data_IF_203009233003
#
_entry.id   IF_203009233003
#
_cell.length_a   1.000
_cell.length_b   1.000
_cell.length_c   1.000
_cell.angle_alpha   90.00
_cell.angle_beta   90.00
_cell.angle_gamma   90.00
#
_symmetry.space_group_name_H-M   'P 1'
#
loop_
_entity.id
_entity.type
_entity.pdbx_description
1 polymer ?
#
# COMPACT_ATOMS: atom_id res chain seq x y z
N UNK A 1 43.99 13.25 -1.07
CA UNK A 1 43.72 13.01 0.21
C UNK A 1 42.80 14.87 -0.06
N UNK A 2 41.44 14.45 0.30
CA UNK A 2 40.55 15.90 0.30
C UNK A 2 40.81 17.05 1.26
N UNK A 3 41.00 18.42 0.96
CA UNK A 3 40.71 19.24 2.25
C UNK A 3 39.72 18.60 3.39
N UNK A 4 40.59 18.35 4.67
CA UNK A 4 39.91 18.34 5.94
C UNK A 4 38.23 19.75 6.04
N UNK A 5 37.56 19.52 5.72
CA UNK A 5 36.47 21.12 5.34
C UNK A 5 36.16 21.27 7.25
N UNK A 6 36.25 22.65 7.73
CA UNK A 6 36.06 23.49 8.75
C UNK A 6 35.11 23.12 9.15
N UNK A 7 34.56 22.56 10.15
CA UNK A 7 33.11 22.36 11.04
C UNK A 7 32.88 23.88 11.63
N UNK A 8 31.60 23.94 11.81
CA UNK A 8 30.85 24.91 12.28
C UNK A 8 30.88 25.23 13.55
N UNK A 9 31.40 24.47 14.56
CA UNK A 9 32.24 24.60 15.91
C UNK A 9 33.22 24.92 15.96
N UNK A 10 34.17 24.53 15.22
CA UNK A 10 35.45 25.55 14.78
C UNK A 10 35.66 27.07 14.74
N UNK A 11 34.40 26.53 13.03
CA UNK A 11 34.02 28.60 13.47
C UNK A 11 33.64 29.35 14.08
N UNK A 12 32.72 28.53 14.97
CA UNK A 12 32.00 29.48 16.10
C UNK A 12 33.92 29.97 17.51
N UNK A 13 34.09 28.62 17.18
CA UNK A 13 35.19 28.71 18.04
C UNK A 13 36.65 30.04 18.22
N UNK A 14 36.72 29.99 16.47
CA UNK A 14 37.15 31.04 15.98
C UNK A 14 36.65 32.50 16.07
N UNK A 15 35.77 32.00 15.81
CA UNK A 15 34.21 33.84 16.74
C UNK A 15 34.57 33.98 17.65
N UNK A 16 34.44 33.30 18.62
CA UNK A 16 34.78 33.85 20.30
C UNK A 16 36.10 33.66 20.58
N UNK A 17 37.01 33.18 20.21
CA UNK A 17 38.36 33.52 20.59
C UNK A 17 38.68 35.58 19.82
N UNK A 18 38.44 35.21 18.64
CA UNK A 18 38.53 36.88 17.86
C UNK A 18 37.60 38.00 18.69
N UNK A 19 36.49 37.64 19.84
CA UNK A 19 36.12 38.53 20.35
C UNK A 19 36.47 38.96 21.52
N UNK A 20 37.17 37.81 22.32
CA UNK A 20 38.02 37.72 23.39
C UNK A 20 39.60 38.44 22.96
N UNK A 21 39.94 39.01 22.10
CA UNK A 21 41.46 39.85 21.40
C UNK A 21 42.39 38.62 21.27
N UNK A 22 42.00 37.24 21.05
CA UNK A 22 43.25 36.51 20.44
C UNK A 22 44.24 37.10 19.55
N UNK A 23 45.30 36.67 19.41
CA UNK A 23 45.81 36.56 17.95
C UNK A 23 45.48 35.52 16.91
N UNK A 24 45.45 35.87 16.09
CA UNK A 24 45.12 35.09 14.80
C UNK A 24 46.28 33.71 14.59
N UNK A 25 47.52 33.88 15.41
CA UNK A 25 48.33 33.08 15.62
C UNK A 25 48.23 31.64 16.64
N UNK A 26 47.68 32.54 17.85
CA UNK A 26 47.14 31.70 18.33
C UNK A 26 46.07 30.89 18.60
N UNK A 27 45.05 31.50 17.88
CA UNK A 27 43.79 30.82 17.30
C UNK A 27 43.95 29.43 15.93
N UNK A 28 45.53 29.89 15.64
CA UNK A 28 46.14 28.66 14.83
C UNK A 28 46.62 27.75 15.12
N UNK A 29 47.21 27.81 16.09
CA UNK A 29 48.14 27.03 16.73
C UNK A 29 47.03 26.32 18.05
N UNK A 30 46.05 26.58 18.34
CA UNK A 30 45.05 25.87 19.22
C UNK A 30 43.70 25.59 18.39
N UNK A 31 43.46 25.79 16.72
CA UNK A 31 42.65 24.88 16.59
C UNK A 31 42.49 23.87 15.26
N UNK A 32 44.31 24.34 14.74
CA UNK A 32 44.86 24.24 13.81
C UNK A 32 44.07 24.36 12.38
N UNK A 33 43.91 25.31 12.66
CA UNK A 33 42.60 26.83 11.12
C UNK A 33 43.62 27.38 10.79
N UNK A 34 44.13 27.58 9.43
CA UNK A 34 45.23 28.36 8.48
C UNK A 34 44.24 29.77 9.02
N UNK A 35 45.39 30.75 9.40
CA UNK A 35 45.38 32.44 8.89
C UNK A 35 44.27 32.77 8.04
N UNK A 36 44.41 32.30 6.76
CA UNK A 36 43.56 32.56 5.21
C UNK A 36 41.80 31.97 6.01
N UNK A 37 41.68 30.81 6.78
CA UNK A 37 40.27 30.54 6.94
C UNK A 37 39.93 31.34 8.08
N UNK A 38 40.56 31.90 8.84
CA UNK A 38 40.17 32.93 10.17
C UNK A 38 39.70 34.13 9.98
N UNK A 39 40.82 34.84 9.10
CA UNK A 39 40.64 36.10 8.15
C UNK A 39 38.90 35.99 7.34
N UNK A 40 38.97 34.61 6.93
CA UNK A 40 37.39 34.44 5.77
C UNK A 40 36.62 34.30 6.93
N UNK A 41 36.29 33.50 7.62
CA UNK A 41 35.52 33.58 9.11
C UNK A 41 35.12 34.40 9.50
N UNK A 42 35.98 35.85 9.77
CA UNK A 42 36.16 37.04 10.50
C UNK A 42 35.14 37.97 9.45
N UNK A 43 35.94 37.95 7.90
CA UNK A 43 35.27 39.13 7.28
C UNK A 43 33.76 38.05 6.73
N UNK A 44 33.30 36.51 7.15
CA UNK A 44 31.80 36.33 6.46
C UNK A 44 30.66 37.11 8.29
N UNK A 45 31.72 37.06 8.94
CA UNK A 45 31.10 37.84 10.25
C UNK A 45 30.74 38.85 10.55
N UNK A 46 31.72 39.81 9.86
CA UNK A 46 31.39 40.99 9.68
C UNK A 46 30.24 41.83 8.54
N UNK A 47 30.07 40.32 7.70
CA UNK A 47 29.55 41.05 6.62
C UNK A 47 27.94 40.28 7.22
N UNK A 48 28.14 39.38 8.66
CA UNK A 48 26.54 38.70 8.86
C UNK A 48 26.59 37.55 7.52
N UNK A 49 26.96 37.26 7.24
CA UNK A 49 26.31 35.73 6.31
C UNK A 49 26.98 34.59 7.15
N UNK A 50 26.26 33.57 6.59
CA UNK A 50 26.01 32.14 7.04
C UNK A 50 27.10 31.72 7.12
N UNK A 51 27.70 30.82 8.48
CA UNK A 51 28.87 30.34 8.39
C UNK A 51 29.49 28.72 7.85
N UNK A 52 28.10 28.20 7.80
CA UNK A 52 27.65 26.98 7.75
C UNK A 52 28.19 26.46 6.05
N UNK A 53 28.48 25.42 5.80
CA UNK A 53 29.43 24.76 5.11
C UNK A 53 28.42 24.70 3.87
N UNK A 54 28.33 25.21 2.99
CA UNK A 54 27.45 25.43 1.24
C UNK A 54 27.55 24.12 0.86
N UNK A 55 26.82 23.52 0.45
CA UNK A 55 26.54 21.91 -0.38
C UNK A 55 27.80 22.02 -1.13
N UNK A 56 28.49 20.99 -1.41
CA UNK A 56 29.08 20.99 -2.80
C UNK A 56 28.08 20.46 -4.31
N UNK A 57 28.43 21.12 -5.40
CA UNK A 57 27.93 21.07 -6.27
C UNK A 57 27.88 19.99 -6.60
N UNK A 58 28.44 18.57 -6.33
CA UNK A 58 28.53 17.11 -6.57
C UNK A 58 28.54 16.77 -7.81
N UNK A 59 28.49 15.34 -8.24
CA UNK A 59 28.47 15.28 -9.17
C UNK A 59 27.57 15.37 -10.16
N UNK A 60 27.77 15.88 -11.08
CA UNK A 60 27.11 16.29 -12.58
C UNK A 60 26.05 15.16 -12.87
N UNK A 61 24.74 15.19 -13.25
CA UNK A 61 23.74 14.37 -13.41
C UNK A 61 24.52 13.56 -14.82
N UNK A 62 23.83 12.69 -14.65
CA UNK A 62 24.47 11.75 -16.09
C UNK A 62 23.40 12.35 -17.34
N UNK A 63 21.93 12.73 -16.64
CA UNK A 63 20.54 12.98 -17.54
C UNK A 63 20.12 14.43 -17.22
N UNK A 64 19.99 15.15 -18.39
CA UNK A 64 19.45 16.28 -18.48
C UNK A 64 18.05 16.66 -17.84
N UNK A 65 17.44 17.73 -17.92
CA UNK A 65 15.86 17.75 -17.71
C UNK A 65 15.43 17.59 -18.98
N UNK A 66 15.67 17.38 -19.93
CA UNK A 66 14.56 16.92 -21.50
C UNK A 66 14.57 15.69 -21.17
N UNK A 67 16.03 15.00 -20.94
CA UNK A 67 15.85 13.44 -20.88
C UNK A 67 14.69 12.96 -19.83
N UNK A 68 15.11 13.64 -18.65
CA UNK A 68 14.56 13.42 -17.38
C UNK A 68 12.55 13.67 -17.77
N UNK A 69 12.15 14.72 -18.94
CA UNK A 69 10.87 14.31 -19.51
C UNK A 69 10.69 13.43 -20.29
N UNK A 70 11.27 13.03 -21.46
CA UNK A 70 11.27 12.31 -22.11
C UNK A 70 11.16 11.05 -21.55
N UNK A 71 11.88 10.86 -20.20
CA UNK A 71 11.73 9.45 -19.67
C UNK A 71 10.56 9.09 -18.87
N UNK A 72 9.82 10.32 -18.14
CA UNK A 72 8.44 10.65 -17.64
C UNK A 72 7.10 10.25 -18.86
N UNK A 73 7.44 10.57 -20.22
CA UNK A 73 6.70 10.43 -20.72
C UNK A 73 6.53 9.28 -21.37
N UNK A 74 7.74 8.42 -21.71
CA UNK A 74 7.50 6.81 -21.77
C UNK A 74 6.66 6.25 -20.64
N UNK A 75 6.76 6.38 -19.30
CA UNK A 75 6.35 6.11 -18.85
C UNK A 75 4.47 6.26 -18.30
N UNK A 76 4.48 7.72 -19.09
CA UNK A 76 2.78 7.99 -18.82
C UNK A 76 2.13 7.25 -20.04
N UNK A 77 2.85 6.89 -21.37
CA UNK A 77 2.60 5.97 -22.24
C UNK A 77 1.87 4.72 -21.81
N UNK A 78 2.96 4.18 -20.95
CA UNK A 78 2.96 3.09 -20.72
C UNK A 78 3.09 2.52 -18.94
N UNK A 79 2.04 3.28 -17.69
CA UNK A 79 2.30 3.46 -16.82
C UNK A 79 2.73 1.68 -15.77
N UNK A 80 2.49 0.91 -16.92
CA UNK A 80 2.81 -0.51 -16.43
C UNK A 80 4.40 -1.19 -16.61
N UNK A 81 4.67 -0.63 -17.75
CA UNK A 81 6.45 -0.59 -17.74
C UNK A 81 7.26 -0.69 -16.38
N UNK A 82 7.96 -2.00 -15.82
CA UNK A 82 8.75 -1.46 -14.96
C UNK A 82 9.91 -0.43 -15.39
N UNK A 83 10.90 -0.39 -14.23
CA UNK A 83 12.35 0.64 -14.40
C UNK A 83 12.88 0.18 -15.06
N UNK A 84 12.69 -1.14 -15.23
CA UNK A 84 14.12 -2.36 -16.61
C UNK A 84 13.75 -1.62 -18.04
N UNK A 85 12.22 -2.07 -18.15
CA UNK A 85 11.84 -1.66 -19.13
C UNK A 85 11.79 -0.48 -19.99
N UNK A 86 11.69 0.45 -18.67
CA UNK A 86 11.77 1.73 -19.28
C UNK A 86 13.05 2.70 -19.71
N UNK A 87 14.38 1.73 -18.94
CA UNK A 87 15.50 1.90 -19.09
C UNK A 87 16.32 1.09 -20.13
N UNK A 88 15.42 0.00 -20.68
CA UNK A 88 15.75 -0.57 -22.13
C UNK A 88 15.12 0.41 -23.34
N UNK A 89 13.88 0.44 -23.27
CA UNK A 89 13.48 1.75 -24.10
C UNK A 89 14.20 3.23 -23.99
N UNK A 90 14.43 3.39 -23.14
CA UNK A 90 15.78 4.85 -23.47
C UNK A 90 16.82 4.14 -23.75
N UNK A 91 17.54 3.69 -22.89
CA UNK A 91 18.59 3.20 -23.82
C UNK A 91 18.13 2.86 -25.27
N UNK A 92 17.63 2.48 -25.89
CA UNK A 92 17.47 2.00 -27.39
C UNK A 92 17.00 3.47 -28.11
N UNK A 93 17.08 4.44 -27.78
CA UNK A 93 16.60 5.87 -27.82
C UNK A 93 17.70 7.40 -27.84
N UNK A 94 18.77 6.51 -26.71
CA UNK A 94 19.45 7.49 -26.61
C UNK A 94 21.06 6.27 -26.84
N UNK A 95 22.41 7.79 -26.97
CA UNK A 95 23.60 7.28 -26.98
C UNK A 95 24.16 6.57 -25.62
N UNK A 96 23.56 7.55 -24.74
CA UNK A 96 23.69 7.20 -23.45
C UNK A 96 23.54 5.80 -22.68
N UNK A 97 23.48 5.18 -21.81
CA UNK A 97 23.27 4.18 -20.99
C UNK A 97 22.78 4.35 -19.81
N UNK A 98 21.43 4.30 -19.11
CA UNK A 98 20.98 4.23 -17.89
C UNK A 98 20.72 3.34 -17.29
N UNK A 99 21.11 2.43 -15.81
CA UNK A 99 20.53 1.76 -14.94
C UNK A 99 18.82 2.32 -14.62
N UNK A 100 17.96 1.17 -14.63
CA UNK A 100 17.00 1.08 -13.88
C UNK A 100 16.94 1.70 -12.38
N UNK A 101 17.87 1.64 -11.99
CA UNK A 101 17.62 2.71 -10.33
C UNK A 101 17.94 4.24 -11.03
N UNK A 102 18.99 4.87 -12.30
CA UNK A 102 19.14 5.84 -12.23
C UNK A 102 17.48 6.21 -12.78
N UNK A 103 16.55 5.43 -13.96
CA UNK A 103 15.58 5.36 -13.71
C UNK A 103 14.15 5.75 -12.62
N UNK A 104 14.82 4.71 -11.71
CA UNK A 104 13.39 4.96 -10.31
C UNK A 104 13.74 6.18 -9.69
N UNK A 105 15.09 6.51 -9.56
CA UNK A 105 15.50 7.60 -8.94
C UNK A 105 14.96 9.06 -9.19
N UNK A 106 14.81 8.78 -10.82
CA UNK A 106 14.18 9.90 -11.62
C UNK A 106 12.29 9.91 -11.39
N UNK A 107 11.89 8.66 -11.65
CA UNK A 107 10.77 9.05 -11.16
C UNK A 107 10.28 9.15 -9.99
N UNK A 108 11.22 9.05 -8.49
CA UNK A 108 10.53 9.46 -7.57
C UNK A 108 10.14 10.60 -7.54
N UNK A 109 11.85 11.44 -7.75
CA UNK A 109 12.51 12.51 -7.52
C UNK A 109 11.18 13.63 -7.99
N UNK A 110 10.46 13.21 -9.26
CA UNK A 110 9.08 13.78 -9.84
C UNK A 110 7.67 13.59 -9.10
N UNK A 111 7.92 12.61 -8.15
CA UNK A 111 6.76 12.55 -7.16
C UNK A 111 6.26 11.35 -7.54
N UNK A 112 6.28 9.90 -8.63
CA UNK A 112 5.76 9.40 -8.86
C UNK A 112 6.44 8.08 -7.43
N UNK A 113 5.38 7.03 -6.89
CA UNK A 113 5.36 5.95 -6.84
C UNK A 113 5.25 4.71 -7.43
N UNK A 114 5.94 3.45 -6.61
CA UNK A 114 5.74 1.71 -7.20
C UNK A 114 4.44 1.67 -6.39
N UNK A 115 3.71 0.96 -7.09
CA UNK A 115 2.23 0.41 -7.17
C UNK A 115 2.63 -1.24 -7.22
N UNK A 116 2.76 -2.34 -6.55
CA UNK A 116 2.73 -3.83 -6.32
C UNK A 116 1.95 -3.97 -7.03
N UNK A 117 0.69 -4.53 -8.11
CA UNK A 117 -0.50 -5.01 -8.34
C UNK A 117 -0.28 -6.15 -7.43
N UNK A 118 -1.51 -6.34 -6.78
CA UNK A 118 -2.41 -7.70 -6.34
C UNK A 118 -2.89 -8.12 -7.62
N UNK A 119 -2.33 -9.45 -8.35
CA UNK A 119 -2.87 -10.29 -9.05
C UNK A 119 -4.16 -10.89 -8.47
N UNK A 120 -5.06 -10.29 -8.93
CA UNK A 120 -6.04 -11.18 -8.67
C UNK A 120 -6.89 -11.37 -10.74
N UNK A 121 -6.70 -12.55 -11.11
CA UNK A 121 -7.09 -13.08 -12.29
C UNK A 121 -8.43 -13.53 -12.26
N UNK A 122 -9.42 -12.75 -13.17
CA UNK A 122 -10.98 -13.72 -13.51
C UNK A 122 -10.54 -14.00 -14.73
N UNK A 123 -11.45 -15.35 -14.47
CA UNK A 123 -11.39 -16.20 -16.00
C UNK A 123 -13.05 -16.28 -16.10
N UNK A 124 -13.84 -15.67 -17.68
CA UNK A 124 -14.32 -15.90 -18.08
C UNK A 124 -14.69 -17.12 -18.79
N UNK A 125 -15.36 -17.97 -18.62
CA UNK A 125 -15.66 -19.12 -19.28
C UNK A 125 -17.00 -19.64 -20.01
N UNK A 126 -17.66 -20.81 -20.50
CA UNK A 126 -18.90 -21.15 -21.36
C UNK A 126 -18.09 -22.52 -20.02
N UNK A 127 -20.04 -22.75 -19.95
CA UNK A 127 -20.18 -23.80 -18.87
C UNK A 127 -19.21 -25.10 -19.32
N UNK A 128 -19.82 -25.47 -20.25
CA UNK A 128 -18.93 -26.64 -21.40
C UNK A 128 -17.47 -26.61 -21.06
N UNK A 129 -16.59 -25.62 -20.77
CA UNK A 129 -15.05 -25.04 -21.06
C UNK A 129 -14.72 -24.86 -19.38
N UNK A 130 -15.80 -25.42 -18.47
CA UNK A 130 -15.06 -24.99 -16.93
C UNK A 130 -14.27 -25.66 -16.61
N UNK A 131 -14.44 -27.21 -17.15
CA UNK A 131 -12.83 -28.17 -16.53
C UNK A 131 -11.71 -28.27 -17.37
N UNK A 132 -11.70 -27.20 -18.23
CA UNK A 132 -10.44 -27.15 -18.86
C UNK A 132 -8.98 -26.35 -18.15
N UNK A 133 -8.00 -27.06 -18.27
CA UNK A 133 -7.23 -26.49 -17.46
C UNK A 133 -6.16 -25.35 -17.16
N UNK A 134 -6.57 -24.31 -18.29
CA UNK A 134 -6.54 -22.90 -18.35
C UNK A 134 -7.09 -22.34 -17.59
N UNK A 135 -8.19 -22.76 -17.04
CA UNK A 135 -9.25 -22.14 -16.48
C UNK A 135 -9.25 -22.27 -14.69
N UNK A 136 -8.15 -23.07 -14.30
CA UNK A 136 -7.40 -23.65 -13.17
C UNK A 136 -6.16 -22.86 -12.73
N UNK A 137 -6.01 -21.89 -11.51
CA UNK A 137 -4.82 -22.02 -11.15
C UNK A 137 -4.71 -22.81 -10.29
N UNK A 138 -3.71 -23.83 -10.18
CA UNK A 138 -3.32 -24.84 -9.29
C UNK A 138 -3.58 -23.40 -7.91
N UNK A 139 -3.73 -24.25 -6.73
CA UNK A 139 -3.83 -23.44 -5.30
C UNK A 139 -2.50 -24.08 -4.44
N UNK A 140 -1.79 -23.56 -4.15
CA UNK A 140 -0.82 -24.47 -2.87
C UNK A 140 -1.41 -23.95 -1.50
N UNK A 141 -2.81 -25.09 -1.40
CA UNK A 141 -3.24 -25.47 -0.08
C UNK A 141 -1.80 -25.86 0.65
N UNK A 142 -1.41 -24.69 1.97
CA UNK A 142 -0.95 -25.13 3.17
C UNK A 142 -1.00 -26.37 3.65
N UNK A 143 -0.68 -27.44 3.87
CA UNK A 143 -0.65 -28.81 4.73
C UNK A 143 -0.95 -27.55 6.30
N UNK A 144 -1.99 -27.92 7.26
CA UNK A 144 -2.43 -27.13 8.53
C UNK A 144 -3.44 -26.96 8.78
N UNK A 145 -4.34 -27.73 7.95
CA UNK A 145 -6.63 -27.57 8.25
C UNK A 145 -7.20 -25.99 7.66
N UNK A 146 -8.14 -26.31 7.47
CA UNK A 146 -8.87 -24.72 7.44
C UNK A 146 -10.70 -24.46 8.12
N UNK A 147 -10.88 -23.91 8.70
CA UNK A 147 -11.96 -24.13 9.07
C UNK A 147 -12.60 -22.31 8.35
N UNK A 148 -14.19 -22.93 8.16
CA UNK A 148 -14.96 -22.09 7.41
C UNK A 148 -15.99 -21.42 8.54
N UNK A 149 -16.25 -20.32 8.07
CA UNK A 149 -16.97 -18.97 9.00
C UNK A 149 -17.91 -18.05 8.23
N UNK A 150 -19.20 -17.76 9.03
CA UNK A 150 -19.88 -16.44 8.88
C UNK A 150 -20.08 -16.16 9.40
N UNK A 151 -20.13 -14.66 9.76
CA UNK A 151 -20.38 -13.76 10.09
C UNK A 151 -21.39 -12.96 9.83
N UNK A 152 -22.10 -12.28 10.65
CA UNK A 152 -23.23 -11.18 10.25
C UNK A 152 -22.59 -10.11 10.67
N UNK A 153 -22.73 -8.54 10.10
CA UNK A 153 -22.44 -7.35 10.19
C UNK A 153 -23.57 -6.96 9.88
N UNK A 154 -23.78 -5.34 11.02
CA UNK A 154 -24.51 -4.53 11.03
C UNK A 154 -23.50 -2.97 11.15
N UNK A 155 -24.06 -1.93 10.75
CA UNK A 155 -23.74 -0.35 10.85
C UNK A 155 -23.28 0.05 12.51
N UNK A 156 -24.22 -1.10 13.73
CA UNK A 156 -24.00 -1.48 15.10
C UNK A 156 -23.14 -1.66 15.88
N UNK A 157 -22.22 -3.00 14.65
CA UNK A 157 -21.26 -3.97 15.36
C UNK A 157 -21.05 -5.16 14.38
N UNK A 158 -20.05 -6.31 15.18
CA UNK A 158 -20.17 -7.20 14.70
C UNK A 158 -21.27 -8.19 15.00
N UNK A 159 -22.11 -8.79 14.71
CA UNK A 159 -22.96 -10.15 14.68
C UNK A 159 -22.73 -11.37 14.96
N UNK A 160 -23.70 -12.20 15.35
CA UNK A 160 -23.38 -13.79 15.34
C UNK A 160 -22.53 -13.92 13.92
N UNK A 161 -21.08 -14.85 14.63
CA UNK A 161 -20.23 -15.54 13.90
C UNK A 161 -20.43 -16.78 14.65
N UNK A 162 -20.56 -17.75 13.29
CA UNK A 162 -20.58 -19.25 13.03
C UNK A 162 -19.65 -19.66 12.34
N UNK A 163 -19.19 -21.05 13.10
CA UNK A 163 -18.09 -21.59 12.62
C UNK A 163 -18.36 -22.86 11.74
N UNK A 164 -18.88 -23.52 10.71
CA UNK A 164 -19.19 -25.00 10.29
C UNK A 164 -17.89 -25.74 9.41
N UNK A 165 -18.57 -26.84 9.47
CA UNK A 165 -16.90 -28.03 9.07
C UNK A 165 -17.64 -28.05 7.10
N UNK A 166 -16.96 -27.83 6.53
CA UNK A 166 -16.96 -28.34 5.27
C UNK A 166 -17.41 -27.19 4.06
N UNK A 167 -18.60 -27.61 2.83
CA UNK A 167 -18.87 -27.13 1.86
C UNK A 167 -20.68 -26.46 2.35
N UNK A 168 -20.77 -25.19 2.60
CA UNK A 168 -21.88 -24.50 2.93
C UNK A 168 -23.11 -24.96 2.74
N UNK A 169 -24.02 -25.86 2.71
CA UNK A 169 -25.57 -26.28 1.86
C UNK A 169 -26.37 -25.53 2.40
N UNK A 170 -27.95 -25.80 1.56
CA UNK A 170 -29.34 -25.00 1.97
C UNK A 170 -29.58 -25.20 3.11
N UNK A 171 -29.60 -26.40 3.61
CA UNK A 171 -30.26 -26.50 4.78
C UNK A 171 -28.91 -26.08 6.02
N UNK A 172 -28.15 -26.09 5.86
CA UNK A 172 -26.69 -25.31 6.80
C UNK A 172 -26.81 -23.74 6.85
N UNK A 173 -27.54 -23.42 5.59
CA UNK A 173 -27.24 -21.96 5.69
C UNK A 173 -28.53 -21.81 6.44
N UNK A 174 -29.62 -21.87 6.21
CA UNK A 174 -30.96 -21.49 6.73
C UNK A 174 -30.88 -21.85 8.58
N UNK A 175 -30.70 -22.39 8.67
CA UNK A 175 -29.88 -22.40 10.28
C UNK A 175 -28.93 -21.60 10.91
N UNK A 176 -28.34 -20.60 9.60
CA UNK A 176 -27.20 -19.67 10.26
C UNK A 176 -27.62 -18.05 10.05
N UNK A 177 -29.10 -17.64 9.40
CA UNK A 177 -29.66 -16.64 9.00
C UNK A 177 -30.01 -15.76 9.73
N UNK A 178 -29.36 -14.20 9.60
CA UNK A 178 -30.01 -13.26 9.65
C UNK A 178 -29.24 -12.15 8.37
N UNK A 179 -30.30 -11.28 8.39
CA UNK A 179 -29.90 -10.70 7.32
C UNK A 179 -28.49 -9.99 6.69
N UNK A 180 -27.54 -10.13 5.22
CA UNK A 180 -27.78 -9.59 4.33
C UNK A 180 -26.59 -10.52 3.20
N UNK A 181 -27.13 -11.49 2.09
CA UNK A 181 -26.84 -12.94 1.44
C UNK A 181 -26.11 -11.72 -0.16
N UNK A 182 -25.22 -12.71 -0.18
CA UNK A 182 -24.29 -12.46 -1.49
C UNK A 182 -25.12 -13.54 -3.02
N UNK A 183 -24.62 -13.63 -4.05
CA UNK A 183 -25.66 -13.96 -5.29
C UNK A 183 -24.75 -15.74 -4.83
N UNK A 184 -24.68 -16.58 -3.75
CA UNK A 184 -23.99 -17.62 -3.69
C UNK A 184 -25.05 -18.87 -4.18
N UNK A 185 -24.69 -20.07 -4.92
CA UNK A 185 -25.64 -20.91 -5.36
C UNK A 185 -26.29 -21.80 -3.89
N UNK A 186 -26.30 -21.54 -3.09
CA UNK A 186 -26.85 -22.14 -1.72
C UNK A 186 -27.83 -21.18 -1.08
N UNK A 187 -27.60 -19.97 -1.19
CA UNK A 187 -28.55 -18.34 -1.19
C UNK A 187 -29.45 -18.40 -1.99
N UNK A 188 -29.53 -19.00 -3.05
CA UNK A 188 -30.56 -19.26 -4.20
C UNK A 188 -31.03 -20.23 -4.50
N UNK A 189 -30.42 -21.42 -3.65
CA UNK A 189 -31.45 -22.71 -3.50
C UNK A 189 -33.20 -22.40 -3.34
N UNK A 190 -33.62 -23.30 -4.27
CA UNK A 190 -34.93 -23.38 -4.16
C UNK A 190 -35.26 -23.41 -2.38
N UNK A 191 -34.67 -24.22 -1.49
CA UNK A 191 -35.15 -24.49 -0.19
C UNK A 191 -34.87 -23.31 0.59
N UNK A 192 -33.84 -22.39 0.21
CA UNK A 192 -33.53 -21.32 0.59
C UNK A 192 -34.63 -20.23 0.31
N UNK A 193 -34.80 -19.74 -0.70
CA UNK A 193 -35.76 -19.24 -1.03
C UNK A 193 -37.26 -18.94 -0.40
N UNK A 194 -37.70 -20.48 -0.92
CA UNK A 194 -38.97 -20.80 -0.20
C UNK A 194 -39.15 -20.54 2.02
N UNK A 195 -37.81 -20.65 2.27
CA UNK A 195 -37.89 -20.26 3.89
C UNK A 195 -37.79 -18.64 3.84
N UNK A 196 -37.22 -17.94 3.20
CA UNK A 196 -37.41 -16.48 3.10
C UNK A 196 -38.55 -16.00 3.27
N UNK A 197 -39.65 -16.75 1.94
CA UNK A 197 -40.66 -16.49 1.70
C UNK A 197 -41.86 -16.30 2.65
N UNK A 198 -41.85 -17.75 3.09
CA UNK A 198 -42.16 -18.01 4.64
C UNK A 198 -42.19 -17.09 5.64
N UNK A 199 -41.17 -16.55 6.19
CA UNK A 199 -40.48 -15.86 6.83
C UNK A 199 -40.74 -14.36 6.64
N UNK A 200 -41.51 -14.05 5.90
CA UNK A 200 -41.52 -12.29 5.39
C UNK A 200 -40.27 -11.33 5.55
N UNK A 201 -39.06 -12.23 4.63
CA UNK A 201 -37.80 -11.82 4.32
C UNK A 201 -37.61 -10.92 3.13
N UNK A 202 -37.46 -9.67 3.49
CA UNK A 202 -36.97 -8.90 2.29
C UNK A 202 -36.04 -8.85 2.09
N UNK A 203 -35.97 -9.26 0.68
CA UNK A 203 -34.03 -9.85 0.17
C UNK A 203 -33.86 -8.05 -0.61
N UNK A 204 -32.58 -8.13 -0.57
CA UNK A 204 -31.92 -6.39 -1.16
C UNK A 204 -31.64 -7.18 -2.71
N UNK A 205 -32.24 -6.38 -3.85
CA UNK A 205 -32.02 -6.56 -5.09
C UNK A 205 -30.02 -6.56 -5.46
N UNK A 206 -29.44 -7.60 -5.09
CA UNK A 206 -28.09 -7.32 -5.15
C UNK A 206 -27.67 -8.14 -6.56
N UNK A 207 -27.16 -7.21 -7.48
CA UNK A 207 -26.34 -7.37 -8.95
C UNK A 207 -25.50 -8.93 -8.80
N UNK A 208 -24.78 -9.22 -9.68
CA UNK A 208 -24.41 -10.68 -9.72
C UNK A 208 -22.84 -10.27 -9.83
N UNK A 209 -21.83 -10.67 -9.14
CA UNK A 209 -20.88 -10.69 -9.35
C UNK A 209 -20.29 -9.76 -8.96
N UNK A 210 -20.98 -8.82 -7.37
CA UNK A 210 -20.10 -7.66 -6.83
C UNK A 210 -19.89 -7.96 -5.42
N UNK A 211 -18.49 -8.21 -5.17
CA UNK A 211 -17.69 -8.22 -4.01
C UNK A 211 -17.46 -6.86 -3.85
N UNK A 212 -17.45 -6.11 -4.12
CA UNK A 212 -17.42 -4.71 -4.06
C UNK A 212 -18.42 -3.95 -3.23
N UNK A 213 -19.38 -4.74 -3.18
CA UNK A 213 -20.39 -4.49 -2.87
C UNK A 213 -20.92 -4.73 -1.14
N UNK A 214 -20.06 -6.16 -1.03
CA UNK A 214 -20.38 -6.61 -0.20
C UNK A 214 -19.39 -6.38 1.24
N UNK A 215 -20.01 -5.05 1.51
CA UNK A 215 -18.90 -4.66 3.23
C UNK A 215 -18.12 -5.30 4.16
N UNK A 216 -18.79 -6.76 4.54
CA UNK A 216 -17.77 -7.66 5.20
C UNK A 216 -16.79 -8.25 4.71
N UNK A 217 -16.77 -8.06 3.94
CA UNK A 217 -15.62 -8.65 2.70
C UNK A 217 -14.33 -7.94 3.18
N UNK A 218 -14.54 -6.38 3.21
CA UNK A 218 -13.50 -5.62 3.37
C UNK A 218 -13.28 -5.80 5.56
N UNK A 219 -14.46 -6.42 5.71
CA UNK A 219 -14.31 -7.00 7.69
C UNK A 219 -13.31 -7.81 7.55
N UNK A 220 -13.63 -9.25 6.75
CA UNK A 220 -12.67 -10.34 6.57
C UNK A 220 -11.47 -10.09 6.14
N UNK A 221 -11.06 -9.02 5.17
CA UNK A 221 -9.59 -8.30 4.61
C UNK A 221 -9.00 -7.80 5.87
N UNK A 222 -10.03 -7.48 7.10
CA UNK A 222 -9.43 -6.93 8.67
C UNK A 222 -8.85 -7.77 8.91
N UNK A 223 -9.88 -9.07 9.25
CA UNK A 223 -9.34 -10.15 10.27
C UNK A 223 -8.01 -10.95 9.62
N UNK A 224 -8.02 -10.89 8.57
CA UNK A 224 -6.68 -11.83 7.45
C UNK A 224 -5.27 -10.86 8.17
N UNK A 225 -5.47 -10.00 8.16
CA UNK A 225 -4.52 -8.75 8.77
C UNK A 225 -4.23 -8.88 9.71
N UNK A 226 -5.07 -8.52 10.37
CA UNK A 226 -5.19 -8.69 12.12
C UNK A 226 -4.28 -10.14 12.44
N UNK A 227 -5.11 -11.26 11.79
CA UNK A 227 -4.21 -12.42 11.93
C UNK A 227 -3.00 -13.04 11.65
N UNK A 228 -2.24 -12.15 10.47
CA UNK A 228 -0.86 -12.29 10.49
C UNK A 228 0.18 -11.94 11.70
N UNK A 229 -0.43 -11.29 12.67
CA UNK A 229 0.27 -11.22 14.01
C UNK A 229 -0.14 -12.57 14.99
N UNK A 230 -0.55 -13.03 14.99
CA UNK A 230 -0.61 -14.47 15.66
C UNK A 230 -0.25 -15.84 15.07
N UNK A 231 0.65 -16.35 16.38
CA UNK A 231 1.17 -17.88 15.86
C UNK A 231 -0.11 -18.94 15.98
N UNK A 232 -0.19 -19.36 14.79
CA UNK A 232 -1.39 -20.25 14.24
C UNK A 232 -0.37 -21.75 14.46
N UNK A 233 -1.14 -22.59 15.17
CA UNK A 233 -0.31 -24.42 15.10
C UNK A 233 -1.79 -25.45 14.81
N UNK A 234 -2.65 -24.74 15.24
CA UNK A 234 -3.87 -26.01 14.84
C UNK A 234 -5.08 -25.09 14.51
N UNK A 235 -5.92 -25.77 14.22
CA UNK A 235 -7.49 -25.22 13.72
C UNK A 235 -7.90 -24.54 15.11
N UNK A 236 -8.00 -25.09 15.82
CA UNK A 236 -8.37 -24.54 17.45
C UNK A 236 -7.84 -22.88 17.82
N UNK A 237 -6.84 -22.89 17.35
CA UNK A 237 -6.01 -21.83 17.98
C UNK A 237 -6.44 -20.61 16.40
N UNK A 238 -6.64 -20.77 15.35
CA UNK A 238 -7.08 -20.02 14.50
C UNK A 238 -8.57 -20.05 14.45
N UNK A 239 -9.53 -20.20 15.08
CA UNK A 239 -10.61 -20.71 15.22
C UNK A 239 -11.09 -18.90 16.75
N UNK A 240 -10.13 -19.51 17.61
CA UNK A 240 -9.84 -18.70 18.67
C UNK A 240 -9.64 -17.54 18.16
N UNK A 241 -8.61 -17.01 17.55
CA UNK A 241 -7.82 -15.75 17.35
C UNK A 241 -9.11 -15.22 16.20
N UNK A 242 -9.97 -16.17 15.13
CA UNK A 242 -11.03 -15.38 14.48
C UNK A 242 -12.18 -14.72 15.88
N UNK A 243 -12.29 -15.56 16.93
CA UNK A 243 -13.44 -15.30 17.82
C UNK A 243 -13.01 -13.96 18.56
N UNK A 244 -12.11 -14.04 18.85
CA UNK A 244 -10.80 -12.66 19.72
C UNK A 244 -10.95 -11.09 18.94
N UNK A 245 -10.20 -11.64 17.43
CA UNK A 245 -10.30 -10.36 16.29
C UNK A 245 -11.77 -9.89 16.12
N UNK A 246 -12.75 -10.66 15.99
CA UNK A 246 -14.45 -10.54 15.61
C UNK A 246 -14.64 -9.60 17.26
N UNK A 247 -14.41 -10.05 17.97
CA UNK A 247 -14.83 -9.18 19.32
C UNK A 247 -14.43 -7.88 19.33
N UNK A 248 -13.40 -7.77 19.04
CA UNK A 248 -12.15 -6.62 19.27
C UNK A 248 -12.98 -5.38 17.88
N UNK A 249 -13.35 -5.99 16.99
CA UNK A 249 -14.03 -4.98 16.10
C UNK A 249 -14.32 -3.51 16.64
N UNK A 250 -14.67 -2.60 16.16
CA UNK A 250 -15.05 -1.69 16.63
C UNK A 250 -16.35 -1.08 16.08
N UNK A 251 -17.39 -0.71 16.39
CA UNK A 251 -18.61 -0.16 16.17
C UNK A 251 -18.39 1.13 15.27
N UNK A 252 -17.58 1.55 15.36
CA UNK A 252 -16.89 2.85 14.19
C UNK A 252 -16.49 2.44 13.02
N UNK A 253 -15.52 1.01 13.16
CA UNK A 253 -15.40 0.57 12.10
C UNK A 253 -16.70 -0.04 11.10
N UNK A 254 -17.52 -0.58 11.61
CA UNK A 254 -18.86 -1.06 10.90
C UNK A 254 -19.43 -0.38 10.45
N UNK A 255 -19.84 1.14 11.15
CA UNK A 255 -20.54 2.11 10.66
C UNK A 255 -19.57 2.86 9.61
N UNK A 256 -18.46 2.98 9.21
CA UNK A 256 -18.01 3.63 8.42
C UNK A 256 -17.88 2.50 7.06
N UNK A 257 -17.78 1.17 7.66
CA UNK A 257 -17.97 0.54 6.31
C UNK A 257 -19.67 0.62 5.73
N UNK A 258 -20.22 0.83 6.34
CA UNK A 258 -21.36 0.38 5.92
C UNK A 258 -21.99 2.10 5.44
N UNK A 259 -21.49 3.30 6.23
CA UNK A 259 -21.22 4.53 5.17
C UNK A 259 -20.80 4.50 3.88
N UNK A 260 -20.13 3.81 3.82
CA UNK A 260 -18.71 4.01 2.35
C UNK A 260 -19.52 3.50 1.46
N UNK A 261 -21.37 2.41 1.33
CA UNK A 261 -21.91 2.00 0.64
C UNK A 261 -22.49 3.31 -0.76
N UNK A 262 -22.96 4.41 -0.15
CA UNK A 262 -23.64 5.77 -1.44
C UNK A 262 -21.97 5.92 -2.04
N UNK A 263 -20.67 5.63 -1.66
CA UNK A 263 -19.75 6.06 -2.30
C UNK A 263 -19.24 4.88 -3.44
N UNK A 264 -19.71 3.74 -2.95
CA UNK A 264 -18.85 2.39 -3.63
C UNK A 264 -20.11 2.33 -5.10
N UNK A 265 -21.20 2.63 -4.79
CA UNK A 265 -22.68 2.40 -5.46
C UNK A 265 -22.14 3.72 -6.70
N UNK A 266 -21.93 4.51 -6.10
CA UNK A 266 -21.78 5.71 -7.64
C UNK A 266 -20.18 5.62 -8.27
N UNK A 267 -19.45 5.23 -7.28
CA UNK A 267 -18.03 4.55 -8.27
C UNK A 267 -18.25 3.55 -9.01
N UNK A 268 -19.09 2.45 -8.98
CA UNK A 268 -19.50 1.24 -9.84
C UNK A 268 -20.27 2.28 -11.02
N UNK A 269 -20.91 2.75 -10.99
CA UNK A 269 -21.72 3.66 -11.89
C UNK A 269 -20.98 4.24 -12.83
N UNK A 270 -19.58 5.34 -12.18
CA UNK A 270 -19.24 5.66 -13.06
C UNK A 270 -17.88 5.40 -13.93
N UNK A 271 -17.98 3.41 -13.58
CA UNK A 271 -17.21 2.70 -14.49
C UNK A 271 -18.10 1.90 -15.30
N UNK A 272 -19.08 2.02 -14.93
CA UNK A 272 -20.23 1.70 -16.04
C UNK A 272 -20.28 -0.20 -15.36
N UNK A 273 -20.15 -0.59 -14.43
CA UNK A 273 -20.39 -2.13 -13.85
C UNK A 273 -19.38 -2.84 -14.30
N UNK A 274 -17.82 -2.24 -14.70
CA UNK A 274 -16.65 -2.99 -14.86
C UNK A 274 -16.18 -2.58 -13.48
N UNK A 275 -14.88 -4.01 -13.25
CA UNK A 275 -14.56 -3.55 -11.55
C UNK A 275 -13.81 -2.45 -11.57
N UNK A 276 -14.00 -1.60 -10.25
CA UNK A 276 -13.38 -0.12 -9.55
C UNK A 276 -12.21 -0.88 -9.24
N UNK A 277 -11.11 -1.72 -9.76
CA UNK A 277 -9.62 -1.65 -9.33
C UNK A 277 -9.46 -1.20 -8.12
N UNK A 278 -9.58 -3.10 -7.21
CA UNK A 278 -9.60 -2.02 -5.70
C UNK A 278 -8.61 -2.38 -5.69
N UNK A 279 -8.02 -0.68 -5.43
CA UNK A 279 -6.46 -0.13 -4.47
C UNK A 279 -5.48 -0.55 -5.03
#
# INVERSE_FOLDING_TARGET
MGRKKVTTYQKLKVLTLLQAGFSYENIRNQLGVSNGCISNISKKDKLKLPLENRPGQGRKKLTTFKEDRYLLNLMKKDRRKSSRQLASDWNSSHEKSISARTVRRRLFKAGYKIFNRKKKSFVRRLSSESDKPFNFQPRIQGGGGSISVRGIMTAKGGGPLVFYDGRMNGPTYISIIELVQDNAPCHKSAFSMKWLKKNKINLLDWPAVSPDFNVIENLWDIIDNKLNNYRLNNVNDLQQAILEIWTQISNETCETLVRSMPRRIKKCFCVKGNTSAKY
#
